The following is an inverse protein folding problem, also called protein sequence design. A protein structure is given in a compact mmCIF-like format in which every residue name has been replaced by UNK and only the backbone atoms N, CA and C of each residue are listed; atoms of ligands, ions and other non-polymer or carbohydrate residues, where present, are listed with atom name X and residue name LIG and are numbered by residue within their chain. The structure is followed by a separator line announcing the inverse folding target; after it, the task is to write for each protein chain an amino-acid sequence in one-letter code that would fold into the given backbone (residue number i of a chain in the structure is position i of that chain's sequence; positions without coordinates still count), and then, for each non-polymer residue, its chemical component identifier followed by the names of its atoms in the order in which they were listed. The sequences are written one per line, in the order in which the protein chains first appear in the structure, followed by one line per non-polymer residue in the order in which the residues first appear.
data_IF_761127963841
#
_entry.id   IF_761127963841
#
_cell.length_a   1.000
_cell.length_b   1.000
_cell.length_c   1.000
_cell.angle_alpha   90.00
_cell.angle_beta   90.00
_cell.angle_gamma   90.00
#
_symmetry.space_group_name_H-M   'P 1'
#
loop_
_entity.id
_entity.type
_entity.pdbx_description
1 polymer ?
#
# COMPACT_ATOMS: atom_id res chain seq x y z
N UNK A 1 9.48 1.74 -0.51
CA UNK A 1 8.84 1.55 0.73
C UNK A 1 8.48 3.20 1.25
N UNK A 2 7.68 2.83 1.76
CA UNK A 2 6.71 4.48 2.79
C UNK A 2 7.21 4.21 4.30
N UNK A 3 7.49 5.47 4.83
CA UNK A 3 7.53 5.36 5.98
C UNK A 3 6.46 5.39 6.64
N UNK A 4 6.84 5.28 8.04
CA UNK A 4 5.54 5.36 8.85
C UNK A 4 5.34 6.42 9.54
N UNK A 5 5.42 7.29 9.16
CA UNK A 5 4.74 8.86 9.61
C UNK A 5 4.15 9.02 8.10
N UNK A 6 3.51 8.62 6.86
CA UNK A 6 2.83 8.67 6.01
C UNK A 6 1.25 8.29 6.33
N UNK A 7 0.69 9.63 6.55
CA UNK A 7 -0.93 9.25 7.04
C UNK A 7 -1.60 9.66 5.67
N UNK A 8 -1.17 9.38 4.60
CA UNK A 8 -2.00 9.50 3.41
C UNK A 8 -1.45 9.80 2.00
N UNK A 9 -1.85 8.90 1.19
CA UNK A 9 -1.49 8.98 0.05
C UNK A 9 -2.58 9.95 -1.09
N UNK A 10 -1.72 10.87 -2.06
CA UNK A 10 -2.99 11.82 -2.78
C UNK A 10 -3.40 10.58 -3.83
N UNK A 11 -4.83 11.05 -4.43
CA UNK A 11 -5.30 10.84 -5.60
C UNK A 11 -4.23 10.63 -6.92
N UNK A 12 -4.33 9.50 -7.63
CA UNK A 12 -3.35 9.33 -8.94
C UNK A 12 -1.79 8.84 -8.43
N UNK A 13 -1.56 8.70 -6.95
CA UNK A 13 0.14 8.89 -6.76
C UNK A 13 0.89 7.38 -6.95
N UNK A 14 0.22 6.69 -7.60
CA UNK A 14 0.83 5.43 -8.17
C UNK A 14 0.04 5.14 -9.47
N UNK A 15 -0.79 6.03 -10.16
CA UNK A 15 -1.45 5.92 -11.53
C UNK A 15 -0.80 5.00 -12.23
N UNK A 16 -0.26 4.49 -13.00
CA UNK A 16 0.24 3.77 -14.54
C UNK A 16 1.79 3.34 -13.38
N UNK A 17 2.19 3.07 -12.95
CA UNK A 17 3.00 2.27 -12.17
C UNK A 17 2.95 0.90 -12.53
N UNK A 18 2.56 0.46 -14.04
CA UNK A 18 2.60 -0.80 -14.44
C UNK A 18 3.38 -2.00 -14.13
N UNK A 19 4.78 -1.45 -13.48
CA UNK A 19 5.87 -2.13 -13.36
C UNK A 19 6.01 -2.88 -11.42
N UNK A 20 5.18 -1.70 -11.12
CA UNK A 20 5.08 -1.92 -9.48
C UNK A 20 4.37 -3.44 -9.23
N UNK A 21 4.85 -3.92 -8.33
CA UNK A 21 5.01 -5.28 -7.88
C UNK A 21 4.61 -5.51 -6.52
N UNK A 22 5.60 -4.47 -5.85
CA UNK A 22 5.21 -4.74 -4.32
C UNK A 22 5.22 -2.86 -4.07
N UNK A 23 4.71 -2.71 -2.71
CA UNK A 23 4.92 -1.49 -1.83
C UNK A 23 4.61 -1.93 -0.58
N UNK A 24 5.74 -1.45 0.37
CA UNK A 24 6.15 -1.79 1.75
C UNK A 24 5.84 -0.54 2.60
N UNK A 25 4.30 -0.63 3.42
CA UNK A 25 4.73 0.19 4.08
C UNK A 25 4.87 -0.08 6.03
N UNK A 26 5.78 0.74 6.76
CA UNK A 26 6.53 1.12 7.85
C UNK A 26 5.71 1.37 8.73
N UNK A 27 4.23 1.65 8.27
CA UNK A 27 3.25 2.42 9.78
C UNK A 27 1.81 1.91 9.28
N UNK A 28 0.94 2.48 9.94
CA UNK A 28 -0.24 2.03 10.10
C UNK A 28 -1.05 2.15 8.52
N UNK A 29 -2.01 2.24 8.39
CA UNK A 29 -2.99 2.08 7.02
C UNK A 29 -2.67 3.77 6.47
N UNK A 30 -2.32 4.41 5.74
CA UNK A 30 -2.93 5.93 5.23
C UNK A 30 -3.89 5.72 4.47
N UNK A 31 -4.56 6.86 4.99
CA UNK A 31 -5.75 7.71 4.07
C UNK A 31 -5.47 7.85 2.06
N UNK A 32 -6.48 6.65 1.46
CA UNK A 32 -6.29 6.57 0.46
C UNK A 32 -6.87 8.00 -0.51
N UNK A 33 -6.35 8.27 -1.69
CA UNK A 33 -6.91 9.07 -2.63
C UNK A 33 -7.67 8.34 -3.76
N UNK A 34 -8.79 8.81 -3.85
CA UNK A 34 -9.29 7.95 -5.14
C UNK A 34 -8.56 7.40 -6.44
N UNK A 35 -8.20 5.98 -6.91
CA UNK A 35 -7.99 5.30 -7.69
C UNK A 35 -6.04 5.55 -7.91
N UNK A 36 -5.58 5.58 -6.89
CA UNK A 36 -4.37 5.33 -5.67
C UNK A 36 -3.56 4.67 -6.86
N UNK A 37 -4.03 3.49 -6.77
CA UNK A 37 -3.33 2.27 -7.75
C UNK A 37 -3.44 2.07 -8.64
N UNK A 38 -4.09 3.12 -9.75
CA UNK A 38 -5.30 2.62 -10.84
C UNK A 38 -3.62 2.55 -12.15
N UNK A 39 -4.35 1.00 -12.61
CA UNK A 39 -3.44 0.61 -13.34
C UNK A 39 -2.27 -0.03 -13.41
N UNK A 40 -1.82 0.03 -11.96
CA UNK A 40 -1.13 -0.54 -11.25
C UNK A 40 -1.94 -1.89 -10.08
N UNK A 41 -0.65 -3.03 -9.80
CA UNK A 41 -1.17 -4.04 -9.26
C UNK A 41 -0.63 -4.52 -8.28
N UNK A 42 0.15 -4.17 -7.38
CA UNK A 42 1.26 -4.34 -6.50
C UNK A 42 0.24 -5.04 -5.25
N UNK A 43 1.23 -6.16 -5.20
CA UNK A 43 0.81 -6.72 -3.38
C UNK A 43 1.31 -5.44 -2.50
N UNK A 44 0.82 -4.67 -1.34
CA UNK A 44 1.04 -4.32 -0.35
C UNK A 44 1.57 -4.98 1.15
N UNK A 45 2.67 -4.75 1.33
CA UNK A 45 3.37 -5.23 2.73
C UNK A 45 3.58 -3.95 3.98
N UNK A 46 3.22 -4.79 5.16
CA UNK A 46 2.82 -4.18 6.19
C UNK A 46 3.28 -5.08 7.64
N UNK A 47 3.91 -3.83 8.09
CA UNK A 47 4.25 -4.56 9.44
C UNK A 47 3.17 -4.89 10.24
N UNK A 48 3.65 -6.12 10.63
CA UNK A 48 2.87 -6.93 11.66
C UNK A 48 1.84 -5.97 13.20
N UNK A 49 2.62 -5.01 13.24
CA UNK A 49 2.47 -4.19 14.49
C UNK A 49 1.33 -2.82 13.75
N UNK A 50 1.33 -2.90 12.70
CA UNK A 50 0.86 -1.24 11.81
C UNK A 50 -1.08 -2.05 11.94
N UNK A 51 -1.72 -0.74 12.39
CA UNK A 51 -3.40 -0.77 12.33
C UNK A 51 -4.01 0.16 10.79
N UNK A 52 -5.26 -0.13 10.92
CA UNK A 52 -6.47 0.07 10.19
C UNK A 52 -6.03 -0.28 8.48
N UNK A 53 -5.37 -1.69 8.67
CA UNK A 53 -5.27 -2.45 8.04
C UNK A 53 -6.42 -3.62 7.15
N UNK A 54 -7.26 -3.51 6.15
CA UNK A 54 -7.93 -4.91 5.92
C UNK A 54 -7.04 -5.73 4.69
N UNK A 55 -7.93 -6.80 4.40
CA UNK A 55 -7.19 -7.59 3.39
C UNK A 55 -6.72 -6.89 2.12
N UNK A 56 -7.82 -5.75 1.78
CA UNK A 56 -7.08 -5.50 1.16
C UNK A 56 -6.76 -3.73 0.80
N UNK A 57 -6.03 -3.08 0.84
CA UNK A 57 -6.22 -1.97 0.47
C UNK A 57 -5.69 -1.10 -1.31
N UNK A 58 -7.40 -0.30 -1.29
CA UNK A 58 -7.33 0.15 -2.65
C UNK A 58 -7.50 -0.79 -4.30
N UNK A 59 -8.78 -1.90 -3.45
CA UNK A 59 -8.50 -2.88 -4.52
C UNK A 59 -7.15 -4.06 -4.34
N UNK A 60 -5.94 -3.57 -3.74
CA UNK A 60 -4.61 -4.56 -3.93
C UNK A 60 -4.59 -5.31 -2.42
N UNK A 61 -4.01 -6.57 -2.45
CA UNK A 61 -3.93 -7.24 -1.67
C UNK A 61 -2.84 -6.71 -0.44
N UNK A 62 -3.18 -7.25 0.89
CA UNK A 62 -2.20 -7.29 1.70
C UNK A 62 -1.53 -7.80 2.60
N UNK A 63 -0.76 -7.77 2.86
CA UNK A 63 0.33 -9.25 3.13
C UNK A 63 1.07 -8.50 4.46
N UNK A 64 1.78 -9.03 5.15
CA UNK A 64 2.86 -8.95 6.48
C UNK A 64 3.85 -9.24 5.57
N UNK A 65 5.23 -8.43 6.24
CA UNK A 65 6.39 -7.56 5.34
C UNK A 65 7.23 -9.26 5.55
N UNK A 66 7.12 -9.76 6.74
CA UNK A 66 7.29 -11.64 6.65
C UNK A 66 6.90 -12.40 5.41
N UNK A 67 6.21 -12.39 4.46
CA UNK A 67 5.99 -13.01 3.46
C UNK A 67 5.80 -12.32 2.40
N UNK A 68 7.15 -11.46 2.41
CA UNK A 68 7.33 -10.88 0.71
C UNK A 68 8.60 -11.86 0.62
N UNK A 69 8.77 -12.28 -0.81
CA UNK A 69 9.61 -12.86 -1.66
C UNK A 69 11.01 -12.16 -1.60
#
# INVERSE_FOLDING_TARGET
TIPDGVTSIRHYAFRECTSLTAVTFLGDAPKAGERGFSSATPTIYRKPEAKGWGETFEGRPVKLISEKP
#
